data_IF_424934237407
#
_entry.id   IF_424934237407
#
_cell.length_a   1.000
_cell.length_b   1.000
_cell.length_c   1.000
_cell.angle_alpha   90.00
_cell.angle_beta   90.00
_cell.angle_gamma   90.00
#
_symmetry.space_group_name_H-M   'P 1'
#
loop_
_entity.id
_entity.type
_entity.pdbx_description
1 polymer ?
#
# COMPACT_ATOMS: atom_id res chain seq x y z
N UNK A 1 -7.68 -8.45 -6.02
CA UNK A 1 -8.03 -9.84 -5.43
C UNK A 1 -9.34 -10.41 -5.55
N UNK A 2 -10.34 -9.38 -6.17
CA UNK A 2 -11.65 -9.80 -5.91
C UNK A 2 -11.78 -10.53 -7.58
N UNK A 3 -12.65 -11.58 -7.82
CA UNK A 3 -12.87 -12.21 -9.08
C UNK A 3 -14.29 -11.93 -9.80
N UNK A 4 -14.96 -10.39 -8.56
CA UNK A 4 -15.91 -10.03 -9.28
C UNK A 4 -17.46 -11.44 -9.32
N UNK A 5 -17.01 -11.96 -8.16
CA UNK A 5 -18.12 -13.66 -8.00
C UNK A 5 -18.60 -12.89 -6.23
N UNK A 6 -19.15 -13.92 -5.74
CA UNK A 6 -19.73 -14.11 -4.53
C UNK A 6 -18.40 -13.90 -3.29
N UNK A 7 -18.46 -13.47 -1.84
CA UNK A 7 -17.28 -13.63 -1.13
C UNK A 7 -16.83 -15.20 -0.67
N UNK A 8 -18.10 -15.86 -1.06
CA UNK A 8 -17.82 -17.45 -1.00
C UNK A 8 -17.01 -17.88 -1.76
N UNK A 9 -17.59 -18.02 -3.23
CA UNK A 9 -16.57 -17.92 -4.10
C UNK A 9 -15.29 -17.94 -4.51
N UNK A 10 -15.28 -16.28 -3.83
CA UNK A 10 -13.65 -15.91 -3.99
C UNK A 10 -12.53 -16.51 -2.22
N UNK A 11 -13.03 -16.64 -1.48
CA UNK A 11 -12.53 -17.40 -0.09
C UNK A 11 -12.25 -18.67 -1.09
N UNK A 12 -12.96 -19.52 -1.66
CA UNK A 12 -13.15 -21.47 -2.08
C UNK A 12 -12.06 -20.94 -3.43
N UNK A 13 -11.92 -19.90 -4.11
CA UNK A 13 -10.88 -20.20 -5.30
C UNK A 13 -9.43 -20.00 -4.60
N UNK A 14 -9.34 -18.86 -3.81
CA UNK A 14 -8.16 -18.63 -3.21
C UNK A 14 -7.45 -20.01 -2.28
N UNK A 15 -8.65 -20.51 -1.49
CA UNK A 15 -7.97 -21.52 -0.50
C UNK A 15 -7.50 -22.73 -1.69
N UNK A 16 -7.90 -23.01 -3.17
CA UNK A 16 -7.93 -23.78 -4.23
C UNK A 16 -6.44 -23.40 -4.72
N UNK A 17 -5.86 -22.00 -5.13
CA UNK A 17 -4.71 -21.86 -5.57
C UNK A 17 -4.15 -21.81 -4.35
N UNK A 18 -4.16 -21.46 -3.29
CA UNK A 18 -3.06 -21.93 -2.46
C UNK A 18 -2.44 -23.30 -1.99
N UNK A 19 -3.42 -24.08 -2.09
CA UNK A 19 -3.28 -25.30 -1.87
C UNK A 19 -2.20 -25.77 -3.39
N UNK A 20 -3.02 -25.31 -4.78
CA UNK A 20 -1.88 -25.78 -5.82
C UNK A 20 -0.23 -25.07 -6.00
N UNK A 21 -0.42 -23.94 -5.32
CA UNK A 21 0.94 -23.24 -5.38
C UNK A 21 1.69 -23.83 -4.24
N UNK A 22 1.20 -23.99 -2.86
CA UNK A 22 2.30 -24.95 -1.59
C UNK A 22 2.32 -26.01 -2.09
N UNK A 23 1.63 -27.18 -2.53
CA UNK A 23 2.04 -28.34 -3.66
C UNK A 23 3.11 -28.30 -4.17
N UNK A 24 3.25 -27.22 -4.89
CA UNK A 24 4.25 -27.08 -6.37
C UNK A 24 5.43 -26.43 -5.63
N UNK A 25 5.39 -25.54 -4.87
CA UNK A 25 6.55 -24.93 -3.96
C UNK A 25 5.87 -24.30 -2.76
N UNK A 26 6.36 -25.14 -1.76
CA UNK A 26 6.00 -24.47 -0.26
C UNK A 26 6.35 -23.47 0.25
N UNK A 27 7.63 -22.87 -0.35
CA UNK A 27 8.02 -21.70 -0.49
C UNK A 27 7.82 -20.49 -0.76
N UNK A 28 7.22 -20.52 -1.95
CA UNK A 28 6.47 -19.65 -2.98
C UNK A 28 5.45 -19.09 -1.66
N UNK A 29 5.32 -17.26 -1.67
CA UNK A 29 4.58 -16.88 -1.19
C UNK A 29 3.49 -16.25 -2.19
N UNK A 30 2.71 -15.93 -1.63
CA UNK A 30 1.14 -15.64 -2.30
C UNK A 30 0.83 -14.14 -1.42
N UNK A 31 1.26 -12.90 -2.31
CA UNK A 31 1.23 -11.56 -2.16
C UNK A 31 -0.22 -11.17 -3.04
N UNK A 32 -0.88 -10.58 -2.37
CA UNK A 32 -2.29 -10.12 -2.90
C UNK A 32 -2.57 -8.72 -2.92
N UNK A 33 -2.63 -7.83 -3.89
CA UNK A 33 -3.04 -6.54 -4.34
C UNK A 33 -4.79 -6.70 -4.02
N UNK A 34 -4.70 -5.81 -2.42
CA UNK A 34 -6.20 -5.57 -1.88
C UNK A 34 -6.14 -4.64 -1.45
N UNK A 35 -7.24 -3.78 -1.37
CA UNK A 35 -7.29 -2.38 -0.74
C UNK A 35 -8.52 -2.58 0.30
N UNK A 36 -8.01 -2.40 2.05
CA UNK A 36 -8.76 -2.01 2.62
C UNK A 36 -8.39 -3.23 3.86
N UNK A 37 -9.20 -3.40 4.61
CA UNK A 37 -8.76 -4.62 5.56
C UNK A 37 -8.58 -6.11 5.12
N UNK A 38 -7.19 -6.97 5.11
CA UNK A 38 -7.01 -8.45 4.77
C UNK A 38 -7.77 -9.28 5.71
N UNK A 39 -7.97 -9.13 6.96
CA UNK A 39 -8.20 -9.64 7.69
C UNK A 39 -8.41 -11.21 7.63
N UNK A 40 -10.03 -11.26 6.88
CA UNK A 40 -10.53 -12.33 6.02
C UNK A 40 -9.77 -13.32 5.22
N UNK A 41 -8.54 -12.96 4.74
CA UNK A 41 -8.43 -13.02 3.59
C UNK A 41 -6.58 -13.70 4.49
N UNK A 42 -6.32 -13.69 5.57
CA UNK A 42 -5.01 -13.81 6.01
C UNK A 42 -4.96 -14.80 7.38
N UNK A 43 -6.43 -16.07 6.78
CA UNK A 43 -5.78 -16.87 8.02
C UNK A 43 -5.25 -18.01 7.86
N UNK A 44 -4.37 -18.19 6.97
CA UNK A 44 -3.13 -19.11 6.62
C UNK A 44 -3.51 -20.15 5.48
N UNK A 45 -4.94 -20.09 5.05
CA UNK A 45 -5.54 -20.90 3.98
C UNK A 45 -5.67 -20.01 2.79
N UNK A 46 -5.36 -18.76 2.38
CA UNK A 46 -5.47 -18.27 1.46
C UNK A 46 -4.27 -17.62 0.84
N UNK A 47 -4.26 -15.99 1.39
CA UNK A 47 -3.13 -14.85 1.09
C UNK A 47 -1.74 -15.51 2.30
N UNK A 48 -0.19 -15.24 2.05
CA UNK A 48 0.27 -14.76 3.31
C UNK A 48 -0.10 -13.42 3.12
N UNK A 49 -0.11 -12.44 2.61
CA UNK A 49 0.01 -11.17 2.69
C UNK A 49 0.07 -10.18 1.53
N UNK A 50 -0.42 -9.15 1.98
CA UNK A 50 -0.71 -8.35 0.52
C UNK A 50 0.20 -7.24 0.41
N UNK A 51 -0.11 -6.22 -0.53
CA UNK A 51 0.74 -4.85 -0.35
C UNK A 51 0.11 -4.14 0.18
N UNK A 52 0.95 -3.47 1.08
CA UNK A 52 0.87 -2.63 2.19
C UNK A 52 0.05 -1.32 2.21
N UNK A 53 -0.77 -1.49 1.31
CA UNK A 53 -1.51 0.11 0.99
C UNK A 53 -1.92 0.86 2.44
N UNK A 54 -2.66 0.32 3.66
CA UNK A 54 -3.24 1.04 4.25
C UNK A 54 -2.20 1.37 5.59
N UNK A 55 -1.97 0.61 6.00
CA UNK A 55 -0.70 0.66 7.24
C UNK A 55 0.95 0.85 6.41
N UNK A 56 1.05 1.04 5.67
CA UNK A 56 2.54 1.72 4.94
C UNK A 56 1.89 2.59 3.64
N UNK A 57 1.29 2.57 2.53
CA UNK A 57 1.83 3.34 1.36
C UNK A 57 1.03 4.69 2.08
N UNK A 58 -0.27 4.47 2.08
CA UNK A 58 -1.09 6.10 2.42
C UNK A 58 -0.73 6.75 3.51
N UNK A 59 -0.46 5.99 4.78
CA UNK A 59 0.22 6.58 5.92
C UNK A 59 1.48 7.63 5.17
N UNK A 60 2.64 7.26 5.07
CA UNK A 60 3.60 7.41 4.82
C UNK A 60 3.33 8.83 3.60
N UNK A 61 2.68 8.51 2.94
CA UNK A 61 2.09 9.26 1.42
C UNK A 61 1.76 10.89 2.27
N UNK A 62 0.86 10.31 2.90
CA UNK A 62 -0.31 12.17 3.53
C UNK A 62 0.98 12.78 4.50
N UNK A 63 1.56 11.46 5.32
CA UNK A 63 2.36 12.40 6.71
C UNK A 63 3.51 13.04 5.85
N UNK A 64 4.08 12.70 4.76
CA UNK A 64 5.17 13.19 4.00
C UNK A 64 5.36 13.98 2.86
N UNK A 65 3.76 13.75 2.76
CA UNK A 65 3.37 14.72 1.32
C UNK A 65 2.46 15.84 1.40
N UNK A 66 1.47 15.41 2.54
CA UNK A 66 0.11 15.96 2.37
C UNK A 66 -0.77 16.04 0.91
N UNK A 67 -0.23 14.59 0.63
CA UNK A 67 -0.91 14.35 -0.42
C UNK A 67 -1.94 13.01 -0.44
N UNK A 68 -2.88 12.69 -1.41
CA UNK A 68 -3.64 11.56 -1.47
C UNK A 68 -2.54 10.87 -2.22
N UNK A 69 -2.84 9.67 -3.11
CA UNK A 69 -1.90 8.33 -3.26
C UNK A 69 -2.33 8.74 -4.96
N UNK A 70 -2.73 9.08 -5.53
CA UNK A 70 -3.15 9.48 -6.73
C UNK A 70 -3.47 11.09 -7.07
N UNK A 71 -3.00 11.52 -5.99
CA UNK A 71 -2.88 13.60 -5.99
C UNK A 71 -4.09 13.92 -6.44
N UNK A 72 -4.99 13.10 -6.21
CA UNK A 72 -6.45 13.83 -6.21
C UNK A 72 -6.79 14.76 -5.56
N UNK A 73 -6.27 15.06 -4.22
CA UNK A 73 -6.83 15.79 -3.44
C UNK A 73 -5.19 16.36 -2.69
N UNK A 74 -5.29 17.33 -1.96
CA UNK A 74 -4.28 17.95 -0.76
C UNK A 74 -4.52 17.34 0.73
N UNK A 75 -4.12 16.74 1.39
CA UNK A 75 -4.31 16.60 3.01
C UNK A 75 -3.68 16.99 3.77
N UNK A 76 -3.42 18.18 4.05
CA UNK A 76 -2.57 19.54 4.66
C UNK A 76 -3.17 18.81 5.81
N UNK A 77 -4.23 18.74 6.48
CA UNK A 77 -4.86 18.23 7.80
C UNK A 77 -3.54 17.61 8.28
N UNK A 78 -2.94 16.17 7.65
CA UNK A 78 -2.44 15.30 7.88
C UNK A 78 -1.37 15.09 7.81
N UNK A 79 -0.67 16.31 7.01
CA UNK A 79 0.36 16.75 6.53
C UNK A 79 1.97 17.01 8.01
N UNK A 80 2.47 16.04 8.27
CA UNK A 80 3.34 15.94 9.76
C UNK A 80 2.65 15.74 10.86
N UNK A 81 1.65 15.47 10.72
CA UNK A 81 0.38 14.83 12.34
C UNK A 81 0.86 13.69 12.57
N UNK A 82 2.11 13.37 13.73
CA UNK A 82 2.84 12.46 14.21
C UNK A 82 1.24 11.10 15.13
N UNK A 83 0.45 12.04 15.62
CA UNK A 83 -0.46 11.28 16.16
C UNK A 83 -1.37 10.92 15.01
N UNK A 84 -2.22 11.10 13.90
CA UNK A 84 -2.78 10.67 13.15
C UNK A 84 -2.04 9.20 11.79
N UNK A 85 -0.91 10.10 12.05
CA UNK A 85 0.01 8.70 11.19
C UNK A 85 0.74 7.63 12.71
N UNK A 86 0.89 7.60 13.49
CA UNK A 86 0.90 6.68 14.13
C UNK A 86 -0.20 6.40 14.42
N UNK A 87 -1.57 6.89 14.85
CA UNK A 87 -3.01 6.06 14.74
C UNK A 87 -3.26 4.85 13.61
N UNK A 88 -2.89 5.59 12.31
CA UNK A 88 -3.12 5.11 10.92
C UNK A 88 -2.60 3.76 11.10
N UNK A 89 -1.42 3.55 11.05
CA UNK A 89 -0.11 2.56 11.01
C UNK A 89 -0.57 1.74 12.17
N UNK A 90 -0.76 1.19 13.29
CA UNK A 90 -1.26 0.92 14.38
C UNK A 90 -2.77 -0.13 14.09
N UNK A 91 -3.66 0.74 13.65
CA UNK A 91 -4.56 0.47 13.72
C UNK A 91 -4.66 -0.88 12.31
N UNK A 92 -4.10 -0.38 10.90
CA UNK A 92 -4.06 -0.88 9.92
C UNK A 92 -2.99 -2.41 10.18
N UNK A 93 -2.20 -2.01 10.72
CA UNK A 93 -1.12 -3.40 11.40
C UNK A 93 -1.65 -3.95 12.30
N UNK A 94 -2.70 -3.54 13.47
CA UNK A 94 -3.49 -4.81 14.26
C UNK A 94 -4.50 -5.71 13.12
N UNK A 95 -4.80 -4.84 11.86
CA UNK A 95 -5.83 -5.95 11.36
C UNK A 95 -5.17 -7.18 10.66
N UNK A 96 -3.58 -7.31 10.48
CA UNK A 96 -2.76 -8.49 9.89
C UNK A 96 -2.10 -9.52 11.42
N UNK A 97 -1.80 -10.76 11.31
CA UNK A 97 -1.03 -11.22 11.93
C UNK A 97 0.28 -10.93 11.95
N UNK A 98 1.31 -11.34 13.02
CA UNK A 98 2.48 -11.27 12.44
C UNK A 98 3.36 -11.73 11.06
N UNK A 99 3.03 -12.92 11.47
CA UNK A 99 3.78 -13.50 9.68
C UNK A 99 3.45 -12.98 8.92
N UNK A 100 1.95 -12.21 8.83
CA UNK A 100 1.84 -11.48 7.12
C UNK A 100 2.03 -10.18 7.07
N UNK A 101 2.48 -9.67 8.43
CA UNK A 101 2.73 -8.55 8.40
C UNK A 101 4.40 -8.17 8.27
N UNK A 102 5.18 -9.02 8.74
CA UNK A 102 6.50 -9.60 8.35
C UNK A 102 6.97 -9.60 6.70
N UNK A 103 5.90 -9.97 6.46
CA UNK A 103 6.53 -10.24 4.55
C UNK A 103 5.35 -9.53 3.77
N UNK A 104 4.81 -8.35 4.44
CA UNK A 104 3.91 -7.52 4.02
C UNK A 104 4.93 -6.66 2.66
N UNK A 105 4.55 -6.17 1.27
CA UNK A 105 4.95 -5.36 0.48
C UNK A 105 4.74 -3.87 0.78
N UNK A 106 5.93 -3.18 1.70
CA UNK A 106 5.96 -2.24 1.59
C UNK A 106 6.60 -1.42 0.25
N UNK A 107 5.10 -0.63 -0.50
CA UNK A 107 5.80 0.04 -1.50
C UNK A 107 5.21 1.57 -1.13
N UNK A 108 6.09 2.97 -1.85
CA UNK A 108 5.78 4.28 -2.56
C UNK A 108 4.54 4.31 -2.64
N UNK A 109 4.90 3.89 -4.03
CA UNK A 109 3.70 4.05 -5.43
C UNK A 109 3.31 2.34 -6.54
N UNK A 110 2.54 1.91 -7.02
CA UNK A 110 2.73 1.50 -7.88
C UNK A 110 2.77 2.37 -9.54
N UNK A 111 2.29 1.20 -10.44
CA UNK A 111 1.76 1.80 -11.93
C UNK A 111 0.59 2.42 -11.64
N UNK A 112 -0.25 2.16 -10.86
CA UNK A 112 -1.82 2.72 -10.84
C UNK A 112 -1.94 4.05 -9.73
N UNK A 113 -1.09 4.43 -9.07
CA UNK A 113 -0.68 5.71 -8.43
C UNK A 113 0.05 6.52 -8.90
N UNK A 114 -0.19 7.64 -8.71
CA UNK A 114 0.86 8.73 -9.06
C UNK A 114 2.28 8.38 -7.89
N UNK A 115 3.69 8.63 -8.81
CA UNK A 115 4.50 8.80 -8.27
C UNK A 115 4.91 9.72 -7.01
N UNK A 116 5.61 8.38 -6.06
CA UNK A 116 5.95 9.10 -4.51
C UNK A 116 6.58 10.73 -5.12
N UNK A 117 7.38 10.69 -5.59
CA UNK A 117 8.28 12.01 -5.76
C UNK A 117 7.26 12.56 -6.58
N UNK A 118 6.39 12.19 -7.40
CA UNK A 118 6.02 13.47 -7.61
C UNK A 118 4.94 14.08 -7.19
N UNK A 119 4.26 12.96 -5.56
CA UNK A 119 3.59 14.06 -4.75
C UNK A 119 4.55 14.90 -3.80
N UNK A 120 5.52 15.00 -3.99
CA UNK A 120 6.22 15.73 -3.30
C UNK A 120 6.50 16.96 -3.81
N UNK A 121 5.87 17.49 -4.73
CA UNK A 121 5.27 18.80 -5.25
C UNK A 121 4.23 19.37 -5.15
N UNK A 122 3.21 18.60 -4.11
CA UNK A 122 2.31 19.22 -3.61
C UNK A 122 1.20 19.57 -4.86
N UNK A 123 1.32 19.52 -5.72
CA UNK A 123 0.26 19.71 -6.60
C UNK A 123 -1.06 18.56 -7.09
N UNK A 124 -2.06 18.92 -6.55
CA UNK A 124 -3.11 18.25 -6.99
C UNK A 124 -3.72 18.28 -8.44
N UNK A 125 -3.95 16.87 -8.91
CA UNK A 125 -4.33 16.38 -10.31
C UNK A 125 -2.93 15.62 -10.82
N UNK A 126 -4.03 14.83 -11.73
CA UNK A 126 -3.22 13.28 -12.02
C UNK A 126 -1.89 13.76 -13.32
N UNK A 127 -1.15 13.34 -13.53
CA UNK A 127 -0.09 13.46 -14.43
C UNK A 127 -0.94 13.42 -15.68
N UNK A 128 -1.34 12.65 -16.21
CA UNK A 128 -2.78 12.16 -17.09
C UNK A 128 -3.31 13.75 -17.58
N UNK A 129 -3.96 14.63 -16.74
CA UNK A 129 -4.57 15.67 -17.21
C UNK A 129 -3.55 17.04 -16.80
N UNK A 130 -1.95 16.95 -16.23
CA UNK A 130 -1.87 18.00 -16.21
C UNK A 130 -0.40 18.14 -16.97
N UNK A 131 0.23 17.34 -17.99
CA UNK A 131 0.59 17.03 -18.71
C UNK A 131 2.17 16.35 -18.32
N UNK A 132 2.89 15.74 -18.80
CA UNK A 132 4.32 14.60 -18.72
C UNK A 132 5.23 15.42 -17.69
N UNK A 133 4.97 17.10 -18.12
CA UNK A 133 6.15 17.56 -17.28
C UNK A 133 6.43 17.86 -15.98
N UNK A 134 4.48 18.14 -15.25
CA UNK A 134 4.12 17.94 -13.82
C UNK A 134 4.93 17.31 -13.10
N UNK A 135 5.39 15.92 -13.75
CA UNK A 135 5.45 15.01 -12.85
C UNK A 135 7.11 14.84 -11.90
N UNK A 136 7.96 16.25 -12.62
CA UNK A 136 9.03 16.61 -12.07
C UNK A 136 9.54 17.58 -11.64
N UNK A 137 8.06 18.79 -12.21
CA UNK A 137 8.24 19.79 -11.40
C UNK A 137 8.52 20.25 -10.18
N UNK A 138 9.20 21.05 -9.83
CA UNK A 138 9.29 21.33 -8.24
C UNK A 138 9.13 20.00 -7.14
N UNK A 139 9.45 19.07 -7.74
CA UNK A 139 9.57 17.56 -6.59
C UNK A 139 10.94 17.81 -5.46
N UNK A 140 10.63 17.18 -4.39
CA UNK A 140 10.84 17.04 -3.06
C UNK A 140 12.14 16.05 -3.03
N UNK A 141 13.62 15.51 -3.63
CA UNK A 141 14.08 14.56 -3.86
C UNK A 141 14.58 14.24 -2.28
N UNK A 142 15.10 15.34 -1.02
CA UNK A 142 15.04 15.12 0.08
C UNK A 142 13.52 13.81 1.08
N UNK A 143 12.56 14.47 0.59
CA UNK A 143 11.44 13.67 1.16
C UNK A 143 11.18 12.35 0.70
N UNK A 144 11.74 12.75 -1.10
CA UNK A 144 11.89 10.78 -1.46
C UNK A 144 12.52 9.89 -0.72
N UNK A 145 13.92 10.60 -0.23
CA UNK A 145 14.52 9.75 0.71
C UNK A 145 14.26 9.27 1.70
N UNK A 146 13.90 10.42 2.97
CA UNK A 146 13.33 9.98 3.74
C UNK A 146 12.26 8.75 3.42
N UNK A 147 11.12 8.51 2.66
CA UNK A 147 10.34 7.75 2.61
C UNK A 147 11.34 6.24 2.07
N UNK A 148 12.18 6.35 1.18
CA UNK A 148 12.57 5.37 1.16
C UNK A 148 13.81 4.36 2.47
N UNK A 149 13.72 5.49 3.13
CA UNK A 149 14.70 5.06 4.15
C UNK A 149 13.27 4.32 5.11
N UNK A 150 12.13 4.53 5.20
CA UNK A 150 11.11 4.39 5.91
C UNK A 150 10.63 2.97 5.50
N UNK A 151 10.72 2.82 4.03
CA UNK A 151 10.23 1.63 3.04
C UNK A 151 11.79 0.21 3.19
N UNK A 152 12.67 0.84 3.59
CA UNK A 152 13.79 -0.05 3.94
C UNK A 152 14.10 -0.62 5.36
N UNK A 153 13.52 -0.18 5.95
CA UNK A 153 13.72 -0.32 7.63
C UNK A 153 12.72 -1.47 8.08
N UNK A 154 11.71 -1.50 7.17
CA UNK A 154 10.23 -2.39 7.61
C UNK A 154 10.14 -1.33 8.83
N UNK A 155 8.24 -1.30 8.75
CA UNK A 155 7.71 -0.69 10.08
C UNK A 155 7.08 -2.33 10.76
#
# INVERSE_FOLDING_TARGET
>A
ADLGRSNEYNHEFWKKFRKAVKEANPHALILAEHYGDPSDWLQGDEWDSVMNYDAFMEPVTWFLTGMEKHSDEAREDLRGNADAFVNAICHHMSNMMTPSLQVSMNELSTHDHSRFLTRTNHRVGRVQELGAEAANENVNVAVMREAVALSSRGL
#
